data_IF_415372930099
#
_entry.id   IF_415372930099
#
_cell.length_a   1.000
_cell.length_b   1.000
_cell.length_c   1.000
_cell.angle_alpha   90.00
_cell.angle_beta   90.00
_cell.angle_gamma   90.00
#
_symmetry.space_group_name_H-M   'P 1'
#
loop_
_entity.id
_entity.type
_entity.pdbx_description
1 polymer ?
#
# COMPACT_ATOMS: atom_id res chain seq x y z
N UNK A 1 -18.79 2.68 -9.08
CA UNK A 1 -17.68 1.74 -9.07
C UNK A 1 -16.89 1.19 -10.20
N UNK A 2 -15.89 1.61 -11.02
CA UNK A 2 -15.35 1.04 -11.95
C UNK A 2 -14.58 -0.43 -11.82
N UNK A 3 -15.43 -1.27 -11.80
CA UNK A 3 -14.75 -2.47 -11.98
C UNK A 3 -13.75 -3.09 -13.03
N UNK A 4 -13.98 -2.86 -14.25
CA UNK A 4 -13.29 -2.87 -15.13
C UNK A 4 -11.66 -2.89 -14.81
N UNK A 5 -11.73 -1.29 -14.27
CA UNK A 5 -10.08 -1.10 -13.89
C UNK A 5 -9.88 -1.33 -12.64
N UNK A 6 -10.71 -1.95 -11.68
CA UNK A 6 -9.79 -2.89 -10.88
C UNK A 6 -9.71 -4.55 -11.35
N UNK A 7 -10.31 -4.79 -11.61
CA UNK A 7 -10.07 -6.03 -12.03
C UNK A 7 -8.59 -6.25 -13.46
N UNK A 8 -8.77 -5.19 -13.89
CA UNK A 8 -7.48 -4.97 -14.73
C UNK A 8 -6.03 -4.92 -13.65
N UNK A 9 -6.40 -3.45 -13.06
CA UNK A 9 -5.32 -3.57 -11.99
C UNK A 9 -5.09 -5.01 -10.97
N UNK A 10 -5.61 -5.57 -10.56
CA UNK A 10 -5.55 -6.64 -9.86
C UNK A 10 -4.46 -7.45 -10.80
N UNK A 11 -4.77 -7.60 -11.95
CA UNK A 11 -4.13 -8.75 -12.81
C UNK A 11 -2.80 -8.25 -13.26
N UNK A 12 -2.69 -6.60 -13.59
CA UNK A 12 -1.41 -6.07 -14.05
C UNK A 12 -0.54 -5.87 -13.08
N UNK A 13 -1.09 -5.91 -11.74
CA UNK A 13 0.22 -5.81 -10.12
C UNK A 13 0.25 -6.93 -10.22
N UNK A 14 -0.03 -8.59 -10.27
CA UNK A 14 0.40 -9.89 -9.97
C UNK A 14 0.88 -10.07 -10.83
N UNK A 15 1.08 -9.73 -12.82
CA UNK A 15 1.58 -9.80 -13.56
C UNK A 15 3.32 -9.30 -13.03
N UNK A 16 3.12 -8.09 -12.69
CA UNK A 16 4.53 -7.14 -12.20
C UNK A 16 4.91 -7.69 -11.12
N UNK A 17 4.36 -8.24 -10.05
CA UNK A 17 4.76 -8.87 -8.59
C UNK A 17 5.87 -10.29 -9.11
N UNK A 18 5.01 -10.85 -10.03
CA UNK A 18 5.47 -12.28 -10.17
C UNK A 18 6.93 -12.52 -11.19
N UNK A 19 7.02 -10.80 -11.96
CA UNK A 19 8.35 -10.85 -12.49
C UNK A 19 9.78 -11.50 -11.91
N UNK A 20 10.87 -12.21 -12.09
CA UNK A 20 12.09 -12.67 -11.66
C UNK A 20 12.72 -10.86 -11.54
N UNK A 21 12.82 -10.07 -12.19
CA UNK A 21 13.77 -8.81 -11.63
C UNK A 21 12.78 -7.50 -10.49
N UNK A 22 10.84 -8.36 -10.58
CA UNK A 22 11.13 -7.84 -8.53
C UNK A 22 11.71 -8.23 -7.91
N UNK A 23 12.43 -7.02 -6.91
CA UNK A 23 13.01 -7.17 -6.38
C UNK A 23 12.80 -7.61 -4.57
N UNK A 24 11.61 -7.25 -4.76
CA UNK A 24 10.65 -7.68 -3.33
C UNK A 24 10.20 -9.00 -3.46
N UNK A 25 10.01 -9.75 -4.39
CA UNK A 25 9.30 -10.99 -4.67
C UNK A 25 7.48 -10.79 -4.68
N UNK A 26 7.27 -12.04 -5.04
CA UNK A 26 5.85 -12.03 -4.88
C UNK A 26 4.59 -11.78 -3.50
N UNK A 27 5.71 -11.45 -2.75
CA UNK A 27 5.54 -10.97 -1.44
C UNK A 27 4.51 -9.37 -1.06
N UNK A 28 5.04 -8.66 -2.30
CA UNK A 28 4.34 -7.46 -2.73
C UNK A 28 3.10 -7.38 -3.39
N UNK A 29 2.86 -8.48 -3.96
CA UNK A 29 1.21 -8.86 -4.38
C UNK A 29 0.38 -8.41 -3.65
N UNK A 30 0.15 -9.56 -2.17
CA UNK A 30 0.20 -9.97 -1.05
C UNK A 30 0.11 -8.70 -0.15
N UNK A 31 0.63 -7.74 0.08
CA UNK A 31 0.68 -6.56 0.53
C UNK A 31 -0.16 -5.72 -0.26
N UNK A 32 -0.40 -5.35 -1.38
CA UNK A 32 -0.66 -4.75 -2.39
C UNK A 32 -2.64 -5.10 -2.37
N UNK A 33 -2.22 -6.15 -2.03
CA UNK A 33 -3.74 -6.83 -2.31
C UNK A 33 -4.48 -6.44 -0.54
N UNK A 34 -3.32 -6.62 0.44
CA UNK A 34 -3.98 -6.14 1.72
C UNK A 34 -4.41 -4.67 1.58
N UNK A 35 -3.76 -4.20 1.11
CA UNK A 35 -4.07 -2.54 1.12
C UNK A 35 -5.63 -2.33 0.38
N UNK A 36 -5.18 -2.84 -0.43
CA UNK A 36 -6.92 -2.81 -1.18
C UNK A 36 -7.98 -2.62 -0.13
N UNK A 37 -8.17 -4.46 0.55
CA UNK A 37 -8.91 -4.67 1.26
C UNK A 37 -8.93 -3.85 2.28
N UNK A 38 -7.92 -3.34 3.34
CA UNK A 38 -8.40 -2.20 4.01
C UNK A 38 -8.54 -0.62 3.88
N UNK A 39 -8.21 -0.45 2.67
CA UNK A 39 -8.69 0.61 2.23
C UNK A 39 -9.86 0.44 1.72
N UNK A 40 -10.67 -0.47 1.28
CA UNK A 40 -12.33 -0.57 1.16
C UNK A 40 -12.98 -0.22 2.38
N UNK A 41 -12.33 -0.71 3.71
CA UNK A 41 -13.24 -0.99 5.06
C UNK A 41 -13.04 0.13 5.54
N UNK A 42 -11.59 1.17 5.49
CA UNK A 42 -11.29 2.26 5.74
C UNK A 42 -12.35 3.89 4.79
N UNK A 43 -12.81 3.46 3.66
CA UNK A 43 -12.85 4.22 2.91
C UNK A 43 -14.79 3.99 3.67
N UNK A 44 -15.18 2.56 3.73
CA UNK A 44 -17.04 2.92 3.80
C UNK A 44 -16.85 3.65 5.44
N UNK A 45 -15.38 3.58 6.69
CA UNK A 45 -15.90 3.85 8.14
C UNK A 45 -15.43 5.67 7.74
N UNK A 46 -15.27 5.88 6.99
CA UNK A 46 -15.12 7.14 7.13
C UNK A 46 -15.76 8.00 5.84
N UNK A 47 -16.45 7.36 5.19
CA UNK A 47 -17.17 8.05 3.79
C UNK A 47 -16.24 9.32 3.21
N UNK A 48 -15.55 7.94 2.56
CA UNK A 48 -14.55 8.78 1.55
C UNK A 48 -15.13 8.14 0.12
N UNK A 49 -14.22 8.65 -0.79
CA UNK A 49 -14.55 7.77 -2.29
C UNK A 49 -13.91 6.61 -2.43
N UNK A 50 -15.13 5.17 -1.83
CA UNK A 50 -14.79 4.05 -2.51
C UNK A 50 -13.88 3.85 -3.29
N UNK A 51 -14.46 4.41 -4.99
CA UNK A 51 -13.70 4.07 -6.11
C UNK A 51 -12.33 4.80 -6.03
N UNK A 52 -12.31 5.98 -5.61
CA UNK A 52 -10.91 6.90 -5.65
C UNK A 52 -9.76 6.19 -4.53
N UNK A 53 -10.54 5.51 -3.54
CA UNK A 53 -9.58 4.88 -2.53
C UNK A 53 -9.23 3.19 -2.92
N UNK A 54 -10.11 2.52 -3.65
CA UNK A 54 -9.62 1.30 -3.66
C UNK A 54 -8.53 1.54 -5.49
N UNK A 55 -8.77 2.14 -6.19
CA UNK A 55 -7.64 2.23 -7.15
C UNK A 55 -6.79 2.95 -6.69
N UNK A 56 -6.21 3.74 -5.99
CA UNK A 56 -5.21 4.25 -5.22
C UNK A 56 -4.42 3.02 -4.65
N UNK A 57 -5.33 2.57 -3.98
CA UNK A 57 -4.87 1.19 -3.08
C UNK A 57 -3.58 0.29 -3.95
N UNK A 58 -4.76 -0.33 -4.58
CA UNK A 58 -3.76 -1.24 -6.33
C UNK A 58 -3.20 -0.05 -6.59
N UNK A 59 -2.70 0.63 -6.59
CA UNK A 59 -1.99 1.52 -7.65
C UNK A 59 -0.48 2.03 -6.80
N UNK A 60 -0.67 2.50 -5.27
CA UNK A 60 0.22 3.08 -4.55
C UNK A 60 1.19 3.13 -4.68
N UNK A 61 2.26 1.70 -4.57
CA UNK A 61 3.12 1.05 -4.83
C UNK A 61 3.77 0.62 -6.39
N UNK A 62 3.24 0.83 -7.12
CA UNK A 62 3.11 -0.02 -8.52
C UNK A 62 4.70 0.62 -9.38
N UNK A 63 4.91 1.84 -9.08
CA UNK A 63 6.51 2.04 -9.65
C UNK A 63 7.58 0.92 -8.95
N UNK A 64 7.67 0.94 -7.53
CA UNK A 64 8.60 -0.16 -6.85
C UNK A 64 8.75 -1.12 -7.70
N UNK A 65 7.21 -1.90 -8.02
CA UNK A 65 7.24 -3.43 -8.33
C UNK A 65 7.41 -3.43 -9.94
N UNK A 66 7.23 -1.81 -10.80
CA UNK A 66 7.69 -2.35 -12.10
C UNK A 66 9.08 -1.74 -12.11
N UNK A 67 10.23 -1.01 -11.49
CA UNK A 67 11.72 -1.38 -11.54
C UNK A 67 12.41 -0.89 -10.54
N UNK A 68 12.85 -1.20 -9.85
CA UNK A 68 13.45 -0.97 -8.25
C UNK A 68 14.25 0.22 -8.13
N UNK A 69 14.77 0.90 -9.44
CA UNK A 69 15.73 1.95 -9.44
C UNK A 69 14.49 3.27 -9.30
N UNK A 70 13.21 3.06 -9.64
CA UNK A 70 12.09 3.64 -9.32
C UNK A 70 11.85 4.28 -7.39
N UNK A 71 12.32 3.20 -6.68
CA UNK A 71 11.82 2.89 -5.28
C UNK A 71 11.78 4.23 -4.40
N UNK A 72 12.89 4.92 -4.62
CA UNK A 72 13.23 6.06 -3.62
C UNK A 72 12.58 7.00 -3.36
N UNK A 73 11.85 7.16 -4.97
CA UNK A 73 10.63 7.87 -5.70
C UNK A 73 9.40 7.22 -6.02
N UNK A 74 8.74 6.30 -5.29
CA UNK A 74 8.37 5.79 -6.00
C UNK A 74 7.27 6.18 -6.10
N UNK A 75 6.35 7.23 -4.92
CA UNK A 75 5.33 7.98 -5.11
C UNK A 75 5.12 9.18 -6.03
N UNK A 76 6.42 9.33 -6.54
CA UNK A 76 6.14 10.82 -7.92
C UNK A 76 6.13 9.57 -9.35
N UNK A 77 6.61 8.61 -9.59
CA UNK A 77 6.78 7.63 -10.10
C UNK A 77 5.38 6.90 -10.64
N UNK A 78 4.74 6.47 -9.47
CA UNK A 78 3.60 5.49 -9.01
C UNK A 78 2.54 7.16 -9.75
N UNK A 79 2.91 7.70 -9.25
CA UNK A 79 1.24 8.81 -10.01
C UNK A 79 1.33 9.05 -11.24
N UNK A 80 2.64 9.29 -12.08
CA UNK A 80 2.67 9.36 -13.17
C UNK A 80 2.13 7.91 -14.01
N UNK A 81 2.89 6.80 -13.56
CA UNK A 81 2.37 5.59 -13.84
C UNK A 81 0.81 5.46 -14.03
N UNK A 82 0.06 5.54 -13.20
CA UNK A 82 -1.22 5.68 -12.75
C UNK A 82 -1.81 6.48 -13.85
N UNK A 83 -1.44 7.58 -13.76
CA UNK A 83 -2.38 8.56 -14.83
C UNK A 83 -2.34 7.79 -15.92
N UNK A 84 -1.11 7.09 -16.80
CA UNK A 84 -0.87 6.63 -17.79
C UNK A 84 -2.33 5.75 -18.46
N UNK A 85 -2.46 4.88 -16.98
CA UNK A 85 -2.63 3.38 -17.10
C UNK A 85 -4.13 4.23 -17.14
N UNK A 86 -4.87 4.71 -16.22
CA UNK A 86 -6.12 5.58 -16.00
C UNK A 86 -6.76 6.11 -17.23
N UNK A 87 -5.70 7.12 -17.75
CA UNK A 87 -6.03 7.49 -19.39
C UNK A 87 -6.37 6.53 -20.63
N UNK A 88 -5.95 5.21 -20.38
CA UNK A 88 -6.70 4.38 -21.23
C UNK A 88 -7.66 3.96 -21.07
N UNK A 89 -8.27 4.04 -19.99
CA UNK A 89 -9.44 3.50 -19.71
C UNK A 89 -10.59 4.37 -20.10
N UNK A 90 -10.58 6.16 -20.17
CA UNK A 90 -11.16 7.25 -20.19
C UNK A 90 -11.70 7.31 -19.11
N UNK A 91 -10.90 7.24 -17.87
CA UNK A 91 -10.87 7.50 -16.49
C UNK A 91 -11.20 9.12 -16.68
N UNK A 92 -11.67 9.75 -16.00
CA UNK A 92 -12.50 11.25 -15.12
C UNK A 92 -10.97 12.26 -14.49
N UNK A 93 -10.93 12.97 -15.34
CA UNK A 93 -9.29 13.70 -15.22
C UNK A 93 -8.95 14.35 -13.90
N UNK A 94 -10.70 14.46 -13.17
CA UNK A 94 -10.48 14.87 -11.74
C UNK A 94 -10.17 13.72 -10.66
N UNK A 95 -10.76 12.36 -10.93
CA UNK A 95 -11.09 11.09 -10.17
C UNK A 95 -9.38 11.06 -10.74
N UNK A 96 -8.56 11.27 -12.17
CA UNK A 96 -7.09 10.91 -11.58
C UNK A 96 -6.59 11.54 -10.72
N UNK A 97 -7.11 13.19 -10.83
CA UNK A 97 -5.84 13.76 -10.02
C UNK A 97 -5.58 13.54 -8.90
N UNK A 98 -7.25 13.51 -7.80
CA UNK A 98 -7.28 12.62 -6.65
C UNK A 98 -6.57 11.26 -6.51
N UNK A 99 -6.95 10.25 -7.25
CA UNK A 99 -5.94 9.11 -7.22
C UNK A 99 -3.94 9.60 -7.18
N UNK A 100 -3.66 10.33 -8.36
CA UNK A 100 -2.79 10.89 -8.39
C UNK A 100 -2.26 11.45 -6.89
N UNK A 101 -3.29 12.40 -6.08
CA UNK A 101 -2.56 12.81 -4.44
C UNK A 101 -2.53 11.69 -3.73
N UNK A 102 -3.33 10.61 -3.80
CA UNK A 102 -3.23 9.50 -2.88
C UNK A 102 -2.23 8.96 -3.16
N UNK A 103 -1.95 8.84 -4.47
CA UNK A 103 -0.06 8.51 -4.32
C UNK A 103 1.07 8.90 -3.55
N UNK A 104 0.82 10.17 -3.93
CA UNK A 104 1.74 11.33 -3.75
C UNK A 104 1.91 11.18 -2.37
N UNK A 105 1.19 11.20 -1.56
CA UNK A 105 0.79 11.22 -0.14
C UNK A 105 0.61 10.09 0.86
N UNK A 106 0.76 8.81 0.04
CA UNK A 106 0.55 7.56 0.68
C UNK A 106 1.86 7.20 1.77
N UNK A 107 3.11 7.81 1.74
CA UNK A 107 4.39 7.42 2.42
C UNK A 107 4.56 7.66 3.55
N UNK A 108 3.05 8.11 4.15
CA UNK A 108 3.01 8.57 5.25
C UNK A 108 4.95 8.96 6.28
N UNK A 109 5.48 9.53 5.39
CA UNK A 109 7.25 9.69 6.40
C UNK A 109 6.95 11.56 5.91
N UNK A 110 5.90 12.30 4.65
CA UNK A 110 5.86 13.66 4.64
C UNK A 110 4.97 14.04 5.50
N UNK A 111 5.48 15.27 6.32
CA UNK A 111 4.11 15.70 7.57
C UNK A 111 3.32 16.63 6.61
N UNK A 112 2.40 15.91 5.95
CA UNK A 112 1.25 16.54 5.19
C UNK A 112 -0.05 16.73 6.03
N UNK A 113 0.28 18.22 6.89
CA UNK A 113 -0.88 18.24 8.17
C UNK A 113 -2.03 18.46 7.42
N UNK A 114 -2.50 18.46 5.95
CA UNK A 114 -4.17 19.01 4.62
C UNK A 114 -4.18 17.90 4.19
N UNK A 115 -4.03 16.26 4.32
CA UNK A 115 -4.63 15.08 3.88
C UNK A 115 -6.04 15.01 3.51
N UNK A 116 -6.67 14.68 2.29
CA UNK A 116 -8.16 14.44 2.20
C UNK A 116 -8.24 13.14 2.91
N UNK A 117 -9.25 12.86 3.30
CA UNK A 117 -9.80 11.67 3.71
C UNK A 117 -9.62 10.71 2.98
N UNK A 118 -9.84 10.29 1.54
CA UNK A 118 -9.35 9.58 0.41
C UNK A 118 -7.40 9.62 0.71
N UNK A 119 -6.99 10.26 0.85
CA UNK A 119 -5.04 10.21 1.15
C UNK A 119 -4.88 9.40 2.52
N UNK A 120 -5.77 10.33 3.64
CA UNK A 120 -6.16 9.59 5.13
C UNK A 120 -6.12 7.90 4.70
N UNK A 121 -7.12 7.12 3.95
CA UNK A 121 -7.50 6.17 3.85
C UNK A 121 -6.61 5.27 3.30
N UNK A 122 -5.61 6.09 2.37
CA UNK A 122 -4.83 4.96 1.48
C UNK A 122 -3.21 5.23 2.20
N UNK A 123 -2.71 6.31 2.94
CA UNK A 123 -2.04 6.05 3.79
C UNK A 123 -1.96 5.07 5.25
N UNK A 124 -3.52 4.80 5.37
CA UNK A 124 -3.64 4.11 7.19
C UNK A 124 -3.58 2.36 6.68
N UNK A 125 -4.34 2.77 5.38
CA UNK A 125 -4.28 0.81 4.62
C UNK A 125 -3.20 0.62 4.44
N UNK A 126 -2.14 1.50 4.00
CA UNK A 126 -0.27 0.86 3.75
C UNK A 126 0.04 0.04 5.08
N UNK A 127 -0.28 1.25 5.89
CA UNK A 127 0.20 1.14 7.30
C UNK A 127 -0.18 -0.49 7.22
N UNK A 128 -1.63 -0.38 8.31
CA UNK A 128 -2.52 -1.69 8.88
C UNK A 128 -2.05 -2.86 7.80
N UNK A 129 -1.52 -2.97 6.58
CA UNK A 129 -1.81 -4.01 5.70
C UNK A 129 -0.25 -4.66 6.15
N UNK A 130 0.38 -3.95 7.13
CA UNK A 130 1.59 -4.90 7.35
C UNK A 130 1.37 -5.84 8.81
N UNK A 131 0.30 -5.78 8.98
CA UNK A 131 -0.06 -6.57 10.02
C UNK A 131 -1.20 -7.58 9.39
N UNK A 132 -1.12 -7.36 8.12
CA UNK A 132 -2.26 -8.78 7.61
C UNK A 132 -1.08 -9.50 7.13
N UNK A 133 0.10 -9.14 6.30
CA UNK A 133 1.03 -9.66 5.44
C UNK A 133 2.45 -9.72 6.26
N UNK A 134 2.30 -9.87 7.59
CA UNK A 134 3.71 -10.80 8.25
C UNK A 134 4.24 -11.77 7.30
N UNK A 135 3.99 -12.87 7.01
CA UNK A 135 4.17 -14.03 6.31
C UNK A 135 5.06 -13.33 5.06
N UNK A 136 4.66 -12.13 4.65
CA UNK A 136 5.17 -11.71 3.35
C UNK A 136 6.56 -10.75 3.60
N UNK A 137 5.88 -9.87 4.54
CA UNK A 137 7.74 -9.35 5.53
C UNK A 137 8.18 -10.64 5.95
N UNK A 138 8.10 -11.79 6.13
CA UNK A 138 9.14 -12.78 6.71
C UNK A 138 9.58 -13.36 5.65
N UNK A 139 9.41 -13.13 4.34
CA UNK A 139 9.43 -13.74 2.88
C UNK A 139 10.75 -12.96 2.92
N UNK A 140 10.57 -11.63 2.32
CA UNK A 140 11.23 -10.24 2.34
C UNK A 140 12.85 -10.35 2.99
N UNK A 141 12.72 -10.63 4.55
CA UNK A 141 13.49 -10.25 5.63
C UNK A 141 14.69 -12.13 5.32
N UNK A 142 13.68 -13.06 5.34
CA UNK A 142 14.33 -14.78 5.40
C UNK A 142 14.95 -14.65 3.65
N UNK A 143 14.11 -14.70 2.95
CA UNK A 143 14.20 -15.60 1.51
C UNK A 143 15.13 -13.73 0.72
N UNK A 144 14.26 -13.48 0.36
CA UNK A 144 15.46 -12.08 -0.50
C UNK A 144 15.86 -11.44 0.11
N UNK A 145 16.34 -11.00 1.39
CA UNK A 145 17.40 -10.59 1.94
C UNK A 145 18.19 -11.05 2.97
N UNK A 146 17.99 -12.27 3.00
CA UNK A 146 18.97 -13.55 3.91
C UNK A 146 19.37 -13.25 5.15
N UNK A 147 18.67 -12.68 5.59
CA UNK A 147 18.74 -12.30 6.99
C UNK A 147 18.52 -13.37 7.96
N UNK A 148 19.32 -13.64 9.00
CA UNK A 148 19.24 -14.69 9.96
C UNK A 148 17.85 -14.73 11.08
N UNK A 149 17.30 -15.36 11.81
CA UNK A 149 16.17 -15.39 12.18
C UNK A 149 16.03 -14.30 13.46
N UNK A 150 17.12 -13.88 13.80
CA UNK A 150 16.81 -12.70 14.67
C UNK A 150 16.84 -11.39 14.39
N UNK A 151 17.90 -11.02 13.23
CA UNK A 151 17.68 -10.39 12.22
C UNK A 151 16.26 -9.95 11.41
N UNK A 152 15.86 -10.70 10.74
CA UNK A 152 14.75 -10.94 10.12
C UNK A 152 13.34 -10.54 10.85
N UNK A 153 13.38 -11.16 12.74
CA UNK A 153 12.43 -11.36 13.50
C UNK A 153 12.11 -9.29 13.85
N UNK A 154 13.71 -9.20 14.41
CA UNK A 154 13.60 -7.21 14.42
C UNK A 154 13.31 -6.69 13.39
N UNK A 155 13.80 -6.97 11.97
CA UNK A 155 13.20 -6.30 10.88
C UNK A 155 11.55 -6.26 10.94
N UNK A 156 10.74 -7.15 10.90
CA UNK A 156 9.67 -7.15 10.86
C UNK A 156 9.10 -6.93 12.24
N UNK A 157 9.67 -6.37 13.67
CA UNK A 157 9.03 -6.29 14.56
C UNK A 157 8.95 -4.51 14.52
N UNK A 158 10.13 -3.55 13.77
CA UNK A 158 10.66 -2.77 13.16
C UNK A 158 9.86 -2.31 12.52
N UNK A 159 9.24 -2.83 11.32
CA UNK A 159 8.83 -2.35 10.20
C UNK A 159 6.92 -2.27 10.80
N UNK A 160 6.79 -2.96 12.15
CA UNK A 160 5.14 -3.22 12.45
C UNK A 160 4.85 -1.82 13.39
N UNK A 161 5.78 -1.72 14.50
CA UNK A 161 6.06 -0.28 15.08
C UNK A 161 5.69 0.96 14.20
N UNK A 162 7.20 1.07 13.23
CA UNK A 162 6.76 2.24 12.36
C UNK A 162 5.54 2.53 11.86
N UNK A 163 4.81 1.21 11.13
CA UNK A 163 3.48 1.07 10.89
C UNK A 163 2.30 2.26 11.39
N UNK A 164 2.65 1.25 12.55
CA UNK A 164 1.25 1.68 13.85
C UNK A 164 1.25 3.52 14.39
N UNK A 165 2.59 3.61 13.89
CA UNK A 165 3.43 4.81 14.66
C UNK A 165 2.05 6.27 13.43
N UNK A 166 2.86 5.52 12.24
CA UNK A 166 2.42 6.18 11.30
C UNK A 166 0.62 6.47 11.34
N UNK A 167 -0.24 5.62 11.72
CA UNK A 167 -1.29 5.68 11.56
C UNK A 167 -2.26 6.85 12.15
N UNK A 168 -3.18 7.39 11.62
CA UNK A 168 -4.52 8.49 12.26
C UNK A 168 -4.35 7.98 13.53
N UNK A 169 -5.08 8.95 14.12
CA UNK A 169 -5.38 9.02 15.63
C UNK A 169 -6.80 7.50 15.63
N UNK A 170 -7.69 8.06 15.08
CA UNK A 170 -9.12 7.10 14.32
C UNK A 170 -8.68 5.68 14.50
N UNK A 171 -7.34 5.24 13.37
CA UNK A 171 -7.35 3.98 12.65
C UNK A 171 -6.44 3.78 13.79
N UNK A 172 -5.83 4.02 14.47
CA UNK A 172 -4.79 3.25 15.65
C UNK A 172 -5.82 3.06 16.86
N UNK A 173 -6.94 3.68 17.06
CA UNK A 173 -7.67 2.77 17.92
C UNK A 173 -8.37 2.09 17.55
N UNK A 174 -8.67 2.41 16.25
CA UNK A 174 -9.33 0.85 15.38
C UNK A 174 -8.80 -0.36 15.61
N UNK A 175 -7.60 -0.08 15.21
CA UNK A 175 -6.71 -1.36 15.02
C UNK A 175 -5.69 -1.66 16.09
N UNK A 176 -5.70 -1.11 17.02
CA UNK A 176 -4.74 -1.51 18.21
C UNK A 176 -4.97 -2.82 18.63
N UNK A 177 -6.20 -3.76 18.94
CA UNK A 177 -5.89 -5.42 18.92
C UNK A 177 -5.58 -5.83 18.01
N UNK A 178 -5.68 -5.86 16.56
CA UNK A 178 -4.94 -6.22 15.51
C UNK A 178 -3.37 -5.92 15.67
N UNK A 179 -2.89 -5.00 16.06
CA UNK A 179 -1.29 -4.92 16.27
C UNK A 179 -1.00 -5.20 17.63
N UNK A 180 -1.21 -5.12 18.53
CA UNK A 180 -1.17 -5.83 19.96
C UNK A 180 -1.19 -7.56 19.46
N UNK A 181 -2.11 -7.95 18.63
CA UNK A 181 -2.00 -9.63 18.29
C UNK A 181 -1.11 -9.89 17.71
N UNK A 182 -0.82 -8.88 16.04
CA UNK A 182 0.34 -9.18 15.37
C UNK A 182 1.74 -9.22 16.21
N UNK A 183 1.65 -8.47 17.45
CA UNK A 183 3.33 -8.15 18.38
C UNK A 183 3.35 -9.29 19.04
N UNK A 184 2.73 -9.97 19.57
CA UNK A 184 2.19 -11.09 20.50
C UNK A 184 3.07 -12.47 20.11
N UNK A 185 3.28 -12.75 18.55
CA UNK A 185 3.52 -13.30 18.07
C UNK A 185 5.11 -13.38 17.50
N UNK A 186 5.28 -12.59 17.88
CA UNK A 186 7.24 -11.73 17.27
C UNK A 186 7.86 -11.65 18.60
#
# INVERSE_FOLDING_TARGET
>A
MRTDIINYLKNEIYERASKPSNKFGIGCYYHIEAVAKNAEILAKKFEADEEIVIISAWLHDIASITDYSLYELHHIHGANIAENILKQFNYEEKKINKVKECILNHRGSINNAKLSIEEKCVADADAISHFDSIPSLMYLAYVNKHMNIDEGRNFVVEKLKRSYNKLSDSSKEFYKDKYDNAMSVL
#
